data_IF_771114258505
#
_entry.id   IF_771114258505
#
_cell.length_a   1.000
_cell.length_b   1.000
_cell.length_c   1.000
_cell.angle_alpha   90.00
_cell.angle_beta   90.00
_cell.angle_gamma   90.00
#
_symmetry.space_group_name_H-M   'P 1'
#
loop_
_entity.id
_entity.type
_entity.pdbx_description
1 polymer ?
#
# COMPACT_ATOMS: atom_id res chain seq x y z
N UNK A 1 -16.98 6.76 -7.30
CA UNK A 1 -18.04 5.51 -6.96
C UNK A 1 -17.33 4.73 -5.65
N UNK A 2 -16.51 3.92 -5.71
CA UNK A 2 -15.81 3.62 -4.20
C UNK A 2 -16.15 4.51 -2.92
N UNK A 3 -14.81 5.76 -3.41
CA UNK A 3 -14.44 6.37 -1.97
C UNK A 3 -16.02 6.85 -1.45
N UNK A 4 -16.85 7.70 -2.22
CA UNK A 4 -18.11 8.14 -1.92
C UNK A 4 -18.47 7.46 -1.53
N UNK A 5 -19.14 6.55 -1.63
CA UNK A 5 -19.89 5.46 -0.58
C UNK A 5 -18.65 5.45 1.42
N UNK A 6 -17.91 5.04 0.39
CA UNK A 6 -16.65 4.92 2.12
C UNK A 6 -17.05 6.00 2.47
N UNK A 7 -16.87 7.30 2.33
CA UNK A 7 -17.51 8.64 2.96
C UNK A 7 -18.48 8.83 3.41
N UNK A 8 -19.71 8.25 2.36
CA UNK A 8 -21.21 7.69 3.09
C UNK A 8 -21.46 7.21 4.29
N UNK A 9 -21.35 5.98 4.13
CA UNK A 9 -21.06 4.90 5.50
C UNK A 9 -20.26 4.42 5.98
N UNK A 10 -18.97 4.44 6.13
CA UNK A 10 -18.02 4.54 7.41
C UNK A 10 -18.52 5.34 8.13
N UNK A 11 -17.96 4.15 9.61
CA UNK A 11 -18.66 5.03 10.73
C UNK A 11 -18.04 6.29 11.05
N UNK A 12 -18.33 7.20 11.81
CA UNK A 12 -17.81 8.29 11.73
C UNK A 12 -15.99 8.18 12.15
N UNK A 13 -15.97 7.08 13.35
CA UNK A 13 -14.59 7.04 14.02
C UNK A 13 -13.87 5.34 13.35
N UNK A 14 -14.56 5.57 11.81
CA UNK A 14 -13.92 4.38 11.01
C UNK A 14 -12.69 4.89 10.09
N UNK A 15 -11.81 3.73 9.50
CA UNK A 15 -11.07 3.87 8.54
C UNK A 15 -11.86 4.25 7.01
N UNK A 16 -11.89 4.94 6.63
CA UNK A 16 -12.52 5.03 4.96
C UNK A 16 -11.57 4.58 3.98
N UNK A 17 -10.11 5.05 4.28
CA UNK A 17 -8.92 4.49 3.47
C UNK A 17 -7.88 4.27 4.01
N UNK A 18 -6.77 3.35 4.22
CA UNK A 18 -5.17 3.66 4.37
C UNK A 18 -4.60 4.05 3.30
N UNK A 19 -3.38 4.59 3.56
CA UNK A 19 -2.39 4.96 2.25
C UNK A 19 -1.50 4.23 2.65
N UNK A 20 -0.49 4.01 1.32
CA UNK A 20 1.18 3.67 1.48
C UNK A 20 1.61 4.79 0.31
N UNK A 21 2.37 5.35 1.26
CA UNK A 21 3.22 6.36 0.35
C UNK A 21 4.78 5.55 0.18
N UNK A 22 5.26 5.61 -1.24
CA UNK A 22 6.53 4.98 -1.72
C UNK A 22 6.98 5.34 -2.91
N UNK A 23 8.77 5.80 -2.37
CA UNK A 23 9.49 6.24 -2.92
C UNK A 23 9.66 5.84 -4.66
N UNK A 24 9.61 6.29 -5.66
CA UNK A 24 10.40 5.12 -6.39
C UNK A 24 11.79 6.01 -7.56
N UNK A 25 12.44 4.89 -8.26
CA UNK A 25 14.06 5.13 -8.43
C UNK A 25 13.35 6.17 -9.52
N UNK A 26 14.89 6.85 -9.45
CA UNK A 26 14.79 8.01 -10.48
C UNK A 26 15.39 7.59 -11.98
N UNK A 27 16.03 6.52 -11.80
CA UNK A 27 17.00 5.54 -12.81
C UNK A 27 15.68 4.57 -13.75
N UNK A 28 14.88 4.43 -13.04
CA UNK A 28 13.36 3.83 -13.65
C UNK A 28 13.00 5.32 -14.77
N UNK A 29 12.43 4.70 -15.41
CA UNK A 29 11.49 5.65 -16.34
C UNK A 29 10.33 5.78 -16.19
N UNK A 30 9.29 6.75 -16.43
CA UNK A 30 8.52 6.71 -16.19
C UNK A 30 7.03 5.42 -15.99
N UNK A 31 7.45 4.80 -17.39
CA UNK A 31 6.76 3.46 -17.74
C UNK A 31 6.69 2.60 -16.57
N UNK A 32 8.45 2.26 -16.65
CA UNK A 32 8.73 0.86 -15.89
C UNK A 32 8.39 1.47 -14.13
N UNK A 33 8.27 2.61 -13.75
CA UNK A 33 7.79 2.92 -12.54
C UNK A 33 6.69 2.74 -12.36
N UNK A 34 5.78 2.89 -13.42
CA UNK A 34 4.41 2.36 -13.56
C UNK A 34 3.92 0.59 -13.25
N UNK A 35 4.85 0.38 -13.99
CA UNK A 35 5.05 -1.10 -13.68
C UNK A 35 5.22 -1.72 -12.82
N UNK A 36 6.46 -1.04 -11.40
CA UNK A 36 7.00 -1.63 -10.64
C UNK A 36 5.67 -1.14 -9.48
N UNK A 37 4.82 0.02 -9.49
CA UNK A 37 3.68 0.63 -8.58
C UNK A 37 2.61 -0.50 -8.70
N UNK A 38 2.16 -0.73 -10.22
CA UNK A 38 1.20 -1.93 -10.89
C UNK A 38 1.37 -3.12 -9.91
N UNK A 39 2.87 -3.69 -10.30
CA UNK A 39 2.98 -5.03 -9.86
C UNK A 39 2.63 -5.05 -7.84
N UNK A 40 3.38 -4.05 -7.56
CA UNK A 40 3.37 -4.22 -6.01
C UNK A 40 2.05 -3.88 -5.59
N UNK A 41 1.08 -3.19 -6.03
CA UNK A 41 -0.23 -3.37 -6.02
C UNK A 41 -1.57 -4.64 -5.58
N UNK A 42 -1.15 -5.53 -7.14
CA UNK A 42 -1.26 -6.44 -7.34
C UNK A 42 -0.83 -7.41 -6.38
N UNK A 43 0.32 -7.68 -5.94
CA UNK A 43 0.62 -8.55 -4.60
C UNK A 43 0.19 -8.29 -3.79
N UNK A 44 0.36 -6.70 -3.25
CA UNK A 44 -0.25 -6.65 -1.65
C UNK A 44 -1.59 -6.54 -1.53
N UNK A 45 -2.57 -5.61 -2.50
CA UNK A 45 -3.66 -5.62 -2.43
C UNK A 45 -4.14 -6.60 -3.34
N UNK A 46 -4.36 -6.80 -4.52
CA UNK A 46 -4.97 -7.72 -5.78
C UNK A 46 -6.11 -7.24 -5.98
N UNK A 47 -6.88 -8.52 -5.92
CA UNK A 47 -8.53 -8.60 -5.54
C UNK A 47 -8.79 -8.48 -4.20
N UNK A 48 -7.96 -8.78 -3.15
CA UNK A 48 -8.81 -8.62 -1.77
C UNK A 48 -8.91 -7.34 -1.30
N UNK A 49 -8.59 -6.46 -2.04
CA UNK A 49 -9.02 -4.63 -1.54
C UNK A 49 -9.09 -4.18 -2.21
N UNK A 50 -10.04 -3.03 -2.47
CA UNK A 50 -10.49 -1.89 -3.24
C UNK A 50 -9.41 -0.66 -3.15
N UNK A 51 -8.91 -0.43 -4.26
CA UNK A 51 -7.58 0.27 -4.53
C UNK A 51 -7.61 1.63 -5.04
N UNK A 52 -6.90 2.54 -5.54
CA UNK A 52 -6.48 3.30 -6.34
C UNK A 52 -5.38 4.29 -5.93
N UNK A 53 -4.90 4.20 -6.73
CA UNK A 53 -2.80 4.83 -6.91
C UNK A 53 -2.81 5.93 -8.09
N UNK A 54 -1.65 6.51 -7.50
CA UNK A 54 -1.36 7.61 -8.49
C UNK A 54 0.33 8.14 -8.29
N UNK A 55 0.83 8.02 -9.40
CA UNK A 55 2.25 8.61 -9.16
C UNK A 55 2.29 10.26 -9.06
N UNK A 56 3.24 10.61 -8.51
CA UNK A 56 3.90 12.06 -8.61
C UNK A 56 5.41 12.18 -9.02
N UNK A 57 5.82 13.42 -9.24
CA UNK A 57 7.18 13.28 -10.26
C UNK A 57 7.04 14.92 -9.68
N UNK A 58 7.45 15.40 -8.71
CA UNK A 58 7.76 16.87 -8.18
C UNK A 58 9.16 17.11 -8.57
N UNK A 59 9.54 18.51 -8.42
CA UNK A 59 11.07 18.41 -8.47
C UNK A 59 11.29 18.50 -6.65
N UNK A 60 12.54 17.79 -6.59
CA UNK A 60 13.15 17.49 -4.69
C UNK A 60 13.58 18.89 -4.49
N UNK A 61 13.25 19.38 -3.30
CA UNK A 61 13.47 20.61 -2.84
C UNK A 61 14.53 20.75 -2.42
N UNK A 62 15.78 19.91 -2.49
CA UNK A 62 17.36 19.92 -2.01
C UNK A 62 18.30 20.33 -3.38
N UNK A 63 17.84 18.73 -3.86
CA UNK A 63 19.08 18.80 -5.07
C UNK A 63 18.30 19.07 -6.47
N UNK A 64 17.53 19.63 -6.88
CA UNK A 64 16.79 19.64 -7.77
C UNK A 64 15.84 18.55 -8.85
N UNK A 65 16.78 17.37 -8.51
CA UNK A 65 16.03 16.50 -9.14
C UNK A 65 14.50 15.99 -9.33
N UNK A 66 14.01 14.96 -10.15
CA UNK A 66 12.52 14.40 -9.82
C UNK A 66 12.86 13.72 -8.21
N UNK A 67 11.23 14.24 -7.39
CA UNK A 67 11.35 13.12 -6.89
C UNK A 67 10.00 12.11 -7.06
N UNK A 68 10.21 11.11 -7.41
CA UNK A 68 8.99 10.28 -8.29
C UNK A 68 8.82 9.37 -6.75
N UNK A 69 6.97 9.62 -6.72
CA UNK A 69 6.72 9.07 -5.55
C UNK A 69 5.08 8.51 -5.68
N UNK A 70 4.81 7.43 -5.46
CA UNK A 70 3.56 6.73 -5.12
C UNK A 70 2.02 7.48 -4.07
N UNK A 71 1.26 7.54 -4.37
CA UNK A 71 0.32 7.59 -3.68
C UNK A 71 -0.79 5.88 -3.70
N UNK A 72 -0.80 5.15 -2.69
CA UNK A 72 -1.43 4.26 -3.18
C UNK A 72 -3.05 3.91 -1.50
N UNK A 73 -4.30 4.80 -1.94
CA UNK A 73 -5.30 4.47 -0.88
C UNK A 73 -6.44 3.26 -1.07
N UNK A 74 -5.94 2.37 -0.08
CA UNK A 74 -6.86 1.11 -0.23
C UNK A 74 -7.95 1.02 1.29
N UNK A 75 -8.40 0.29 0.80
CA UNK A 75 -9.81 -0.35 1.95
C UNK A 75 -9.46 -1.34 2.29
N UNK A 76 -9.26 -0.85 3.88
CA UNK A 76 -9.04 -2.11 4.76
C UNK A 76 -10.23 -3.46 5.25
N UNK A 77 -11.53 -3.31 4.09
CA UNK A 77 -12.32 -4.10 4.05
C UNK A 77 -11.87 -4.97 2.79
N UNK A 78 -12.18 -6.48 3.46
CA UNK A 78 -11.77 -7.15 2.39
C UNK A 78 -12.97 -7.88 2.04
N UNK A 79 -12.58 -8.30 0.56
CA UNK A 79 -13.50 -8.79 -0.94
C UNK A 79 -13.48 -10.34 -0.44
N UNK A 80 -14.87 -10.92 0.06
CA UNK A 80 -14.91 -12.04 0.03
C UNK A 80 -15.73 -12.87 -0.83
N UNK A 81 -16.02 -12.22 -1.72
CA UNK A 81 -17.13 -12.65 -3.13
C UNK A 81 -18.63 -12.51 -2.63
N UNK A 82 -19.08 -11.85 -1.29
CA UNK A 82 -20.18 -12.06 -1.15
C UNK A 82 -21.07 -10.26 -1.51
N UNK A 83 -21.95 -10.57 -2.73
CA UNK A 83 -22.88 -9.62 -3.05
C UNK A 83 -23.12 -8.84 -1.96
N UNK A 84 -23.12 -7.03 -1.74
CA UNK A 84 -23.36 -6.39 -1.30
C UNK A 84 -23.82 -5.04 -1.18
N UNK A 85 -24.61 -4.60 -1.03
CA UNK A 85 -25.28 -3.21 -1.22
C UNK A 85 -24.21 -1.88 -0.68
N UNK A 86 -23.83 -1.22 -1.09
CA UNK A 86 -22.67 0.03 -0.76
C UNK A 86 -22.72 0.33 0.75
N UNK A 87 -24.29 0.28 1.31
CA UNK A 87 -24.72 0.90 2.78
C UNK A 87 -24.01 -0.71 3.90
N UNK A 88 -24.60 -1.73 3.32
CA UNK A 88 -24.26 -3.48 3.74
C UNK A 88 -22.49 -3.14 4.04
N UNK A 89 -22.09 -2.88 2.70
CA UNK A 89 -20.62 -3.44 2.14
C UNK A 89 -19.74 -2.27 3.86
N UNK A 90 -19.89 -1.54 4.39
CA UNK A 90 -19.53 -0.70 5.56
C UNK A 90 -20.48 -0.69 6.78
N UNK A 91 -21.13 -1.42 6.99
CA UNK A 91 -21.34 -2.52 8.41
C UNK A 91 -20.52 -2.69 8.84
N UNK A 92 -20.70 -3.28 10.39
CA UNK A 92 -19.55 -4.47 10.94
C UNK A 92 -19.98 -5.88 10.17
N UNK A 93 -18.59 -6.32 10.27
CA UNK A 93 -19.10 -7.58 10.04
C UNK A 93 -19.28 -8.39 11.27
N UNK A 94 -20.36 -9.48 10.57
CA UNK A 94 -20.73 -10.29 11.42
C UNK A 94 -20.62 -11.74 11.24
N UNK A 95 -19.50 -12.14 12.02
CA UNK A 95 -18.57 -13.84 12.13
C UNK A 95 -19.66 -14.61 11.92
N UNK A 96 -20.92 -14.73 13.01
CA UNK A 96 -21.85 -16.17 12.95
C UNK A 96 -22.53 -15.85 11.18
N UNK A 97 -22.92 -14.72 10.48
CA UNK A 97 -23.65 -14.98 9.11
C UNK A 97 -22.98 -13.65 8.47
N UNK A 98 -21.99 -14.05 7.85
CA UNK A 98 -21.40 -12.92 7.02
C UNK A 98 -21.85 -12.45 6.03
N UNK A 99 -22.34 -13.08 5.34
CA UNK A 99 -23.89 -12.39 4.39
C UNK A 99 -24.96 -11.34 5.19
N UNK A 100 -25.23 -11.42 6.54
CA UNK A 100 -25.72 -10.44 6.65
C UNK A 100 -25.12 -9.46 7.43
N UNK A 101 -24.02 -9.47 7.53
CA UNK A 101 -23.13 -8.47 7.94
C UNK A 101 -22.36 -7.28 6.68
N UNK A 102 -21.26 -6.42 7.29
CA UNK A 102 -20.56 -5.90 6.23
C UNK A 102 -19.40 -6.77 6.06
N UNK A 103 -18.06 -5.95 5.37
CA UNK A 103 -16.79 -6.93 4.99
C UNK A 103 -15.64 -6.65 6.13
N UNK A 104 -15.25 -7.94 6.51
CA UNK A 104 -14.73 -7.69 7.04
C UNK A 104 -13.26 -6.58 7.29
N UNK A 105 -12.78 -6.32 8.56
CA UNK A 105 -11.56 -5.42 8.17
C UNK A 105 -10.68 -6.41 8.43
N UNK A 106 -9.14 -6.07 7.52
CA UNK A 106 -8.28 -6.66 7.58
C UNK A 106 -7.45 -6.74 9.33
N UNK A 107 -7.75 -5.43 9.78
CA UNK A 107 -6.77 -5.13 10.79
C UNK A 107 -7.17 -5.48 12.25
N UNK A 108 -8.47 -5.69 12.54
CA UNK A 108 -9.40 -6.02 13.26
C UNK A 108 -8.85 -6.70 14.83
N UNK A 109 -7.66 -7.83 14.59
CA UNK A 109 -7.57 -8.75 15.33
C UNK A 109 -5.77 -8.73 15.28
N UNK A 110 -5.05 -7.74 15.25
CA UNK A 110 -3.89 -7.56 15.25
C UNK A 110 -3.24 -6.81 16.16
N UNK A 111 -2.19 -7.46 17.38
CA UNK A 111 -1.81 -6.87 18.29
C UNK A 111 -1.06 -6.04 17.60
N UNK A 112 -0.24 -4.76 18.42
CA UNK A 112 1.20 -3.47 18.05
C UNK A 112 2.32 -4.51 17.22
N UNK A 113 2.73 -5.21 17.86
CA UNK A 113 3.94 -6.11 17.58
C UNK A 113 3.53 -6.37 16.35
N UNK A 114 2.82 -7.57 16.45
CA UNK A 114 2.23 -8.16 14.73
C UNK A 114 2.09 -7.38 13.29
N UNK A 115 1.23 -5.83 13.68
CA UNK A 115 1.73 -4.53 12.89
C UNK A 115 2.63 -4.13 12.48
N UNK A 116 3.49 -4.18 13.92
CA UNK A 116 4.93 -3.42 13.36
C UNK A 116 5.70 -4.73 12.88
N UNK A 117 5.33 -5.68 12.74
CA UNK A 117 6.13 -6.79 11.97
C UNK A 117 5.73 -6.83 10.62
N UNK A 118 4.77 -6.60 10.56
CA UNK A 118 3.69 -6.86 9.01
C UNK A 118 4.51 -5.78 8.09
N UNK A 119 4.71 -4.93 9.14
CA UNK A 119 5.22 -3.13 8.07
C UNK A 119 6.03 -3.18 7.93
N UNK A 120 7.41 -3.78 8.32
CA UNK A 120 8.60 -3.98 8.25
C UNK A 120 8.44 -5.29 7.09
N UNK A 121 7.75 -6.63 7.31
CA UNK A 121 7.97 -7.37 6.40
C UNK A 121 7.32 -6.04 4.90
N UNK A 122 6.26 -5.65 4.83
CA UNK A 122 5.63 -5.33 3.40
C UNK A 122 7.55 -4.26 3.04
N UNK A 123 7.51 -3.36 3.88
CA UNK A 123 9.15 -2.83 3.57
C UNK A 123 10.08 -3.65 2.77
N UNK A 124 10.12 -4.72 3.38
CA UNK A 124 11.46 -5.38 2.78
C UNK A 124 10.92 -6.12 1.54
N UNK A 125 9.64 -6.43 1.39
CA UNK A 125 8.92 -6.53 -0.31
C UNK A 125 9.25 -5.84 -1.03
N UNK A 126 8.86 -5.06 -0.76
CA UNK A 126 9.04 -3.70 -1.89
C UNK A 126 10.39 -3.30 -2.14
N UNK A 127 11.11 -2.71 -1.38
CA UNK A 127 12.58 -3.34 -1.73
C UNK A 127 13.06 -4.23 -2.37
N UNK A 128 12.74 -5.17 -2.48
CA UNK A 128 13.09 -6.31 -2.62
C UNK A 128 12.44 -6.46 -4.27
N UNK A 129 11.31 -5.67 -4.43
CA UNK A 129 10.72 -5.49 -5.75
C UNK A 129 11.33 -4.03 -6.55
N UNK A 130 11.42 -3.61 -5.61
CA UNK A 130 12.07 -2.48 -6.24
C UNK A 130 14.12 -3.07 -6.76
N UNK A 131 14.58 -3.58 -5.89
CA UNK A 131 15.21 -4.17 -6.19
C UNK A 131 15.29 -5.17 -7.57
N UNK A 132 14.68 -6.10 -7.73
CA UNK A 132 14.53 -6.42 -9.08
C UNK A 132 14.48 -6.06 -10.25
N UNK A 133 13.44 -4.62 -10.53
CA UNK A 133 13.43 -3.61 -11.18
C UNK A 133 14.51 -2.96 -11.70
N UNK A 134 15.21 -2.77 -10.81
CA UNK A 134 16.36 -1.63 -11.14
C UNK A 134 17.73 -2.49 -11.96
N UNK A 135 17.54 -3.85 -11.39
CA UNK A 135 18.16 -5.13 -11.69
C UNK A 135 18.06 -5.47 -13.23
N UNK A 136 16.54 -5.64 -13.46
CA UNK A 136 16.30 -6.20 -14.88
C UNK A 136 16.58 -5.11 -15.64
N UNK A 137 16.21 -3.69 -15.43
CA UNK A 137 16.50 -2.72 -16.39
C UNK A 137 18.22 -2.10 -16.05
N UNK A 138 19.18 -2.57 -15.96
CA UNK A 138 20.44 -2.46 -15.63
C UNK A 138 20.74 -1.24 -14.76
N UNK A 139 20.00 -1.35 -13.95
CA UNK A 139 20.90 -0.56 -12.89
C UNK A 139 21.78 -0.91 -11.92
N UNK A 140 22.63 -0.75 -10.86
CA UNK A 140 24.00 -1.10 -10.35
C UNK A 140 23.35 -0.33 -8.91
N UNK A 141 22.43 0.64 -8.72
CA UNK A 141 21.98 0.85 -7.83
C UNK A 141 20.89 -0.24 -6.79
N UNK A 142 20.69 -0.17 -5.84
CA UNK A 142 20.33 -0.52 -4.71
C UNK A 142 20.06 0.07 -3.49
N UNK A 143 18.15 -0.67 -3.06
CA UNK A 143 17.40 -0.11 -1.67
C UNK A 143 17.51 -1.35 -0.74
N UNK A 144 17.84 -0.61 0.99
CA UNK A 144 17.63 -1.60 1.63
C UNK A 144 16.67 -0.64 2.78
N UNK A 145 15.50 -1.70 3.19
CA UNK A 145 14.55 -1.14 3.87
C UNK A 145 15.14 -0.73 5.28
N UNK A 146 16.01 -1.62 5.74
CA UNK A 146 16.47 -1.58 6.95
C UNK A 146 16.97 0.14 7.20
N UNK A 147 17.33 0.35 8.68
CA UNK A 147 18.04 1.75 8.85
C UNK A 147 19.41 1.49 8.48
N UNK A 148 20.41 2.36 8.51
CA UNK A 148 22.21 2.45 8.50
C UNK A 148 22.56 2.00 9.77
N UNK A 149 22.05 2.30 10.70
CA UNK A 149 22.55 0.95 12.07
C UNK A 149 22.40 -0.40 11.88
N UNK A 150 20.89 -0.54 11.27
CA UNK A 150 20.44 -2.23 11.04
C UNK A 150 21.31 -2.79 10.03
N UNK A 151 21.81 -2.04 9.39
CA UNK A 151 22.96 -2.14 7.99
C UNK A 151 23.95 -2.79 8.50
N UNK A 152 24.47 -1.57 9.67
CA UNK A 152 26.14 -1.51 10.17
C UNK A 152 26.65 -0.55 9.64
N UNK A 153 26.07 0.29 9.09
CA UNK A 153 26.75 1.18 8.20
C UNK A 153 26.59 2.79 9.19
N UNK A 154 27.63 3.31 9.64
CA UNK A 154 28.07 4.73 10.64
C UNK A 154 28.32 5.99 9.63
N UNK A 155 27.38 7.20 9.84
CA UNK A 155 27.30 8.04 8.97
C UNK A 155 28.73 8.80 9.54
N UNK A 156 29.57 9.20 9.62
CA UNK A 156 30.71 10.31 9.57
C UNK A 156 29.96 11.62 9.53
#
# INVERSE_FOLDING_TARGET
IFWQCADEYERKNGSTYREIEIALPRELTPQQRKELVQTFVEQELGEQHAYTWAIHTPKASIEGGEQPHAHIMYSERLQDGIERSPDQFFKRYNSKNPERGGCQKSNTAKTAEQRKTELVELRERFADLQNAYLEEYGHADRVDHRSLADQGIERS
#
